data_IF_749890793284
#
_entry.id   IF_749890793284
#
_cell.length_a   1.000
_cell.length_b   1.000
_cell.length_c   1.000
_cell.angle_alpha   90.00
_cell.angle_beta   90.00
_cell.angle_gamma   90.00
#
_symmetry.space_group_name_H-M   'P 1'
#
loop_
_entity.id
_entity.type
_entity.pdbx_description
1 polymer ?
#
# COMPACT_ATOMS: atom_id res chain seq x y z
N UNK A 1 36.03 -15.29 -53.02
CA UNK A 1 35.24 -14.52 -52.51
C UNK A 1 34.82 -15.61 -51.23
N UNK A 2 34.99 -14.97 -50.11
CA UNK A 2 34.88 -15.81 -48.34
C UNK A 2 33.79 -14.88 -48.28
N UNK A 3 32.40 -15.50 -47.86
CA UNK A 3 31.40 -15.66 -47.66
C UNK A 3 31.60 -15.59 -45.83
N UNK A 4 31.50 -14.16 -45.32
CA UNK A 4 30.88 -13.55 -44.32
C UNK A 4 29.73 -13.89 -43.55
N UNK A 5 29.72 -15.22 -43.01
CA UNK A 5 28.92 -14.84 -42.07
C UNK A 5 28.69 -14.22 -40.30
N UNK A 6 28.05 -13.33 -40.46
CA UNK A 6 27.79 -12.45 -39.26
C UNK A 6 27.18 -12.86 -38.21
N UNK A 7 27.48 -13.74 -37.51
CA UNK A 7 26.76 -13.83 -36.00
C UNK A 7 25.94 -12.96 -35.26
N UNK A 8 24.43 -12.57 -35.29
CA UNK A 8 23.63 -11.59 -34.47
C UNK A 8 23.67 -12.61 -33.18
N UNK A 9 24.39 -11.81 -32.45
CA UNK A 9 24.13 -12.40 -31.07
C UNK A 9 23.28 -11.59 -30.29
N UNK A 10 21.92 -12.09 -30.67
CA UNK A 10 20.81 -11.69 -29.45
C UNK A 10 20.77 -11.92 -28.14
N UNK A 11 21.18 -10.08 -27.84
CA UNK A 11 21.11 -10.29 -26.47
C UNK A 11 20.01 -10.33 -25.63
N UNK A 12 18.86 -11.75 -25.10
CA UNK A 12 18.40 -11.63 -24.41
C UNK A 12 18.59 -10.59 -23.01
N UNK A 13 17.82 -9.53 -22.75
CA UNK A 13 17.64 -8.58 -21.41
C UNK A 13 16.78 -9.48 -20.69
N UNK A 14 17.31 -10.04 -20.16
CA UNK A 14 16.56 -10.98 -18.40
C UNK A 14 15.58 -9.53 -18.04
N UNK A 15 14.23 -9.55 -18.05
CA UNK A 15 13.98 -8.37 -17.03
C UNK A 15 13.87 -9.54 -15.95
N UNK A 16 15.08 -8.96 -15.25
CA UNK A 16 14.67 -8.95 -13.52
C UNK A 16 13.90 -8.44 -12.61
N UNK A 17 12.25 -9.34 -12.63
CA UNK A 17 11.67 -8.45 -12.15
C UNK A 17 11.98 -7.50 -10.95
N UNK A 18 11.43 -5.99 -11.19
CA UNK A 18 11.62 -5.30 -9.89
C UNK A 18 10.97 -5.88 -8.75
N UNK A 19 11.73 -6.51 -7.55
CA UNK A 19 10.63 -7.06 -7.07
C UNK A 19 10.28 -5.64 -5.71
N UNK A 20 9.41 -5.79 -5.28
CA UNK A 20 8.50 -4.72 -4.83
C UNK A 20 9.49 -4.17 -3.13
N UNK A 21 10.16 -2.94 -3.28
CA UNK A 21 10.69 -2.82 -2.05
C UNK A 21 9.40 -3.15 -0.73
N UNK A 22 10.03 -3.02 0.83
CA UNK A 22 8.85 -3.14 1.65
C UNK A 22 7.90 -2.21 2.03
N UNK A 23 6.94 -2.47 2.46
CA UNK A 23 5.84 -1.38 2.36
C UNK A 23 4.75 -1.74 3.44
N UNK A 24 4.69 -0.77 4.33
CA UNK A 24 3.39 -0.05 5.71
C UNK A 24 2.37 -0.12 4.66
N UNK A 25 1.61 -0.65 4.94
CA UNK A 25 0.27 -0.05 3.81
C UNK A 25 -0.55 0.78 5.23
N UNK A 26 -0.60 0.35 6.41
CA UNK A 26 -1.10 0.74 7.55
C UNK A 26 -0.44 0.47 8.77
N UNK A 27 -0.74 1.53 9.50
CA UNK A 27 -0.90 2.87 9.49
C UNK A 27 -0.34 3.68 8.73
N UNK A 28 -0.85 4.69 8.17
CA UNK A 28 -0.29 6.24 7.34
C UNK A 28 1.01 6.90 8.52
N UNK A 29 2.10 7.08 7.97
CA UNK A 29 3.02 7.70 8.36
C UNK A 29 2.24 9.31 8.79
N UNK A 30 2.83 9.69 10.30
CA UNK A 30 2.19 10.97 11.04
C UNK A 30 0.75 10.50 10.82
N UNK A 31 0.05 9.44 11.38
CA UNK A 31 -1.13 9.42 11.75
C UNK A 31 -1.48 9.48 12.87
N UNK A 32 -2.84 9.92 13.35
CA UNK A 32 -3.05 10.27 14.77
C UNK A 32 -4.11 8.78 14.88
N UNK A 33 -4.06 7.90 16.28
CA UNK A 33 -5.23 6.93 16.35
C UNK A 33 -6.18 7.13 17.70
N UNK A 34 -7.05 7.28 17.91
CA UNK A 34 -7.69 6.89 19.22
C UNK A 34 -7.27 6.04 20.17
N UNK A 35 -7.22 5.99 21.68
CA UNK A 35 -7.18 4.93 22.17
C UNK A 35 -7.36 3.55 21.89
N UNK A 36 -7.49 2.76 21.68
CA UNK A 36 -7.43 1.16 21.40
C UNK A 36 -6.72 0.60 20.33
N UNK A 37 -6.93 -0.66 19.57
CA UNK A 37 -5.93 -1.37 19.09
C UNK A 37 -5.99 -0.75 17.72
N UNK A 38 -4.60 -0.58 17.13
CA UNK A 38 -4.15 -0.31 16.01
C UNK A 38 -3.96 -2.13 14.88
N UNK A 39 -4.39 -1.65 14.19
CA UNK A 39 -4.35 -2.67 12.60
C UNK A 39 -2.96 -2.28 11.59
N UNK A 40 -1.85 -2.91 11.81
CA UNK A 40 -0.76 -2.77 11.11
C UNK A 40 -0.72 -3.83 9.66
N UNK A 41 -0.47 -3.44 8.50
CA UNK A 41 -0.81 -4.32 7.59
C UNK A 41 0.51 -3.34 6.66
N UNK A 42 1.41 -5.06 6.03
CA UNK A 42 2.48 -4.58 5.64
C UNK A 42 2.49 -5.58 4.37
N UNK A 43 3.42 -4.82 3.34
CA UNK A 43 3.84 -6.06 2.15
C UNK A 43 5.48 -6.25 2.10
N UNK A 44 5.78 -7.50 2.03
CA UNK A 44 6.87 -7.55 1.97
C UNK A 44 7.61 -9.13 1.37
N UNK A 45 8.49 -9.16 0.41
CA UNK A 45 8.86 -10.54 -0.07
C UNK A 45 9.82 -11.22 0.66
N UNK A 46 9.80 -12.37 0.88
CA UNK A 46 10.90 -13.26 1.70
C UNK A 46 10.82 -13.10 2.97
N UNK A 47 11.84 -13.43 4.00
CA UNK A 47 11.27 -12.89 5.32
C UNK A 47 11.47 -11.78 5.80
N UNK A 48 10.67 -11.34 6.73
CA UNK A 48 10.19 -10.54 7.08
C UNK A 48 9.85 -10.22 8.77
N UNK A 49 10.08 -8.85 9.60
CA UNK A 49 9.69 -9.18 10.40
C UNK A 49 9.09 -7.53 11.00
N UNK A 50 8.36 -7.58 11.81
CA UNK A 50 7.45 -6.04 11.84
C UNK A 50 8.03 -6.00 13.49
N UNK A 51 8.49 -4.55 13.89
CA UNK A 51 8.86 -4.23 14.89
C UNK A 51 7.87 -2.88 15.52
N UNK A 52 7.24 -2.63 16.77
CA UNK A 52 6.80 -1.59 17.37
C UNK A 52 7.73 -0.94 18.47
N UNK A 53 8.27 0.26 18.35
CA UNK A 53 9.45 0.91 18.68
C UNK A 53 10.37 -0.46 19.36
N UNK A 54 11.07 -0.63 18.61
CA UNK A 54 11.93 -1.24 18.39
C UNK A 54 11.70 -3.04 18.86
N UNK A 55 10.55 -3.15 19.60
CA UNK A 55 10.60 -4.72 19.89
C UNK A 55 9.48 -5.57 18.45
N UNK A 56 10.09 -6.77 18.75
CA UNK A 56 9.40 -7.76 17.43
C UNK A 56 7.84 -7.36 18.28
N UNK A 57 6.89 -7.74 16.80
CA UNK A 57 5.58 -8.15 17.34
C UNK A 57 5.02 -9.22 16.27
N UNK A 58 4.17 -9.90 17.09
CA UNK A 58 3.61 -11.06 16.32
C UNK A 58 2.72 -10.79 14.78
N UNK A 59 2.88 -11.42 14.23
CA UNK A 59 2.02 -10.65 12.58
C UNK A 59 1.36 -12.27 12.06
N UNK A 60 0.74 -12.29 11.40
CA UNK A 60 -0.03 -13.49 10.83
C UNK A 60 0.55 -13.06 9.18
N UNK A 61 0.61 -14.18 8.41
CA UNK A 61 0.56 -14.17 7.13
C UNK A 61 -0.37 -14.72 6.66
N UNK A 62 -1.77 -13.84 5.96
CA UNK A 62 -2.83 -13.82 5.44
C UNK A 62 -2.49 -14.55 4.13
N UNK A 63 -1.46 -14.35 3.93
CA UNK A 63 -1.49 -14.73 2.29
C UNK A 63 0.03 -14.46 2.11
N UNK A 64 0.71 -14.78 0.88
CA UNK A 64 2.38 -14.66 0.56
C UNK A 64 2.51 -13.44 0.60
N UNK A 65 3.19 -12.66 1.25
CA UNK A 65 3.88 -11.56 1.07
C UNK A 65 3.10 -10.22 2.25
N UNK A 66 2.34 -10.64 2.80
CA UNK A 66 1.18 -9.75 3.46
C UNK A 66 1.57 -9.78 4.83
N UNK A 67 1.89 -9.33 5.75
CA UNK A 67 2.12 -8.91 7.21
C UNK A 67 0.85 -8.73 7.55
N UNK A 68 -0.03 -8.80 8.62
CA UNK A 68 -0.93 -8.73 9.51
C UNK A 68 -0.84 -8.43 10.68
N UNK A 69 -0.76 -7.41 11.68
CA UNK A 69 -0.56 -7.71 13.20
C UNK A 69 -1.88 -6.47 13.95
N UNK A 70 -1.67 -6.84 15.07
CA UNK A 70 -2.86 -6.14 16.05
C UNK A 70 -1.97 -5.56 16.90
N UNK A 71 -1.92 -4.24 17.32
CA UNK A 71 -1.22 -3.77 18.48
C UNK A 71 -1.93 -3.15 19.24
N UNK A 72 -1.54 -3.14 20.82
CA UNK A 72 -2.47 -1.84 21.70
C UNK A 72 -1.52 -0.91 22.07
N UNK A 73 -0.91 -0.21 21.48
CA UNK A 73 0.35 0.58 21.51
C UNK A 73 -0.05 1.57 23.11
N UNK A 74 0.45 2.05 24.13
CA UNK A 74 -0.24 2.96 25.40
C UNK A 74 0.20 4.29 24.19
N UNK A 75 -0.58 5.38 25.11
CA UNK A 75 -0.91 7.04 24.76
C UNK A 75 0.68 7.61 24.11
N UNK A 76 0.70 7.74 22.86
CA UNK A 76 1.85 8.61 22.67
C UNK A 76 2.33 8.36 21.43
N UNK A 77 4.04 8.37 20.92
CA UNK A 77 4.29 8.80 19.71
C UNK A 77 4.94 7.36 19.48
N UNK A 78 4.65 6.76 18.49
CA UNK A 78 5.44 5.02 18.15
C UNK A 78 5.90 4.87 17.13
N UNK A 79 6.73 3.99 16.84
CA UNK A 79 7.53 3.38 15.07
C UNK A 79 7.31 2.52 15.20
N UNK A 80 6.53 2.06 13.82
CA UNK A 80 6.35 0.63 13.32
C UNK A 80 7.72 0.86 12.61
N UNK A 81 8.28 -0.45 12.07
CA UNK A 81 9.96 -0.91 11.49
C UNK A 81 8.91 -2.06 11.13
N UNK A 82 9.24 -2.03 9.55
CA UNK A 82 9.17 -3.71 9.08
C UNK A 82 10.76 -3.98 8.25
N UNK A 83 11.27 -4.88 8.86
CA UNK A 83 12.77 -5.27 8.56
C UNK A 83 12.72 -6.30 7.31
N UNK A 84 13.52 -6.57 6.70
CA UNK A 84 13.66 -7.57 5.22
C UNK A 84 15.03 -7.42 4.77
N UNK A 85 15.53 -8.86 4.43
CA UNK A 85 16.67 -8.64 4.01
C UNK A 85 16.97 -8.28 2.84
N UNK A 86 15.82 -7.18 2.31
CA UNK A 86 16.36 -6.08 1.29
C UNK A 86 16.44 -4.50 1.49
N UNK A 87 16.05 -4.55 2.66
CA UNK A 87 15.54 -3.64 3.62
C UNK A 87 14.82 -3.13 4.99
N UNK A 88 14.42 -1.85 4.90
CA UNK A 88 13.70 -1.56 6.61
C UNK A 88 12.87 -0.32 5.54
N UNK A 89 11.83 -0.38 5.97
CA UNK A 89 10.72 1.15 5.82
C UNK A 89 10.54 1.23 7.63
N UNK A 90 10.26 2.71 7.69
CA UNK A 90 10.08 2.88 9.09
C UNK A 90 8.96 4.10 9.09
N UNK A 91 8.29 3.84 9.67
CA UNK A 91 6.87 5.05 9.91
C UNK A 91 6.55 5.80 11.44
N UNK A 92 5.90 6.60 11.66
CA UNK A 92 5.72 7.14 12.72
C UNK A 92 4.23 7.43 12.85
N UNK A 93 3.46 7.01 14.17
CA UNK A 93 2.00 7.36 14.37
C UNK A 93 2.11 7.67 15.83
N UNK A 94 0.72 8.35 16.11
CA UNK A 94 0.64 8.19 17.69
C UNK A 94 -0.95 7.85 18.09
N UNK A 95 -1.11 7.39 19.41
CA UNK A 95 -2.36 7.54 19.63
C UNK A 95 -2.83 8.13 20.93
N UNK A 96 -4.28 8.34 20.83
CA UNK A 96 -4.79 9.68 21.85
C UNK A 96 -4.38 11.37 21.09
N UNK A 97 -4.30 11.81 22.45
CA UNK A 97 -4.15 13.64 21.44
C UNK A 97 -2.77 13.82 21.21
N UNK A 98 -3.04 14.96 20.19
CA UNK A 98 -1.50 15.79 19.21
C UNK A 98 -1.93 15.62 18.34
N UNK A 99 -0.82 16.24 17.46
CA UNK A 99 -0.90 17.14 16.44
C UNK A 99 -0.90 16.39 15.10
N UNK A 100 -1.00 15.28 15.00
CA UNK A 100 -0.55 14.19 13.67
C UNK A 100 -2.53 14.41 13.30
N UNK A 101 -2.47 14.19 12.14
CA UNK A 101 -3.71 14.15 11.67
C UNK A 101 -4.79 12.36 11.88
N UNK A 102 -5.65 12.90 12.14
CA UNK A 102 -6.35 11.35 12.91
C UNK A 102 -6.18 10.63 11.61
N UNK A 103 -6.22 9.51 11.61
CA UNK A 103 -6.29 8.23 10.85
C UNK A 103 -7.88 7.40 10.36
N UNK A 104 -8.60 7.61 9.57
CA UNK A 104 -9.28 6.72 9.24
C UNK A 104 -9.40 5.80 8.58
N UNK A 105 -10.11 4.25 8.89
CA UNK A 105 -10.00 3.16 7.82
C UNK A 105 -10.80 3.74 6.74
N UNK A 106 -10.88 3.30 5.66
CA UNK A 106 -11.89 3.16 4.71
C UNK A 106 -12.69 2.13 5.15
N UNK A 107 -13.80 2.18 5.55
CA UNK A 107 -15.49 1.24 5.68
C UNK A 107 -15.11 -0.39 4.64
N UNK A 108 -15.11 -0.77 4.38
CA UNK A 108 -15.26 -2.75 4.69
C UNK A 108 -13.74 -3.08 5.01
N UNK A 109 -12.65 -1.88 5.45
CA UNK A 109 -11.40 -2.96 5.23
C UNK A 109 -10.82 -3.71 6.75
N UNK A 110 -11.77 -3.52 7.25
CA UNK A 110 -12.37 -4.55 8.48
C UNK A 110 -12.35 -6.06 7.95
N UNK A 111 -13.02 -6.34 6.31
CA UNK A 111 -13.71 -7.35 5.68
C UNK A 111 -12.44 -7.33 4.64
N UNK A 112 -11.27 -8.17 4.76
CA UNK A 112 -10.10 -8.20 3.46
C UNK A 112 -10.63 -8.82 2.35
N UNK A 113 -11.68 -10.02 2.37
CA UNK A 113 -12.75 -10.72 1.50
C UNK A 113 -13.42 -9.87 0.61
N UNK A 114 -13.48 -8.80 0.80
CA UNK A 114 -14.37 -7.67 0.38
C UNK A 114 -13.81 -7.16 -1.35
N UNK A 115 -12.35 -6.87 -0.86
CA UNK A 115 -12.01 -6.58 -2.11
C UNK A 115 -10.61 -7.37 -2.52
N UNK A 116 -10.49 -8.25 -1.68
CA UNK A 116 -9.05 -9.45 -1.82
C UNK A 116 -9.65 -10.89 -2.29
N UNK A 117 -9.07 -11.71 -2.76
CA UNK A 117 -9.95 -13.03 -2.99
C UNK A 117 -8.20 -13.43 -2.55
N UNK A 118 -8.05 -14.90 -2.27
CA UNK A 118 -6.66 -15.97 -1.35
C UNK A 118 -6.96 -17.16 -2.12
N UNK A 119 -5.74 -17.30 -3.39
CA UNK A 119 -6.42 -18.42 -3.88
C UNK A 119 -4.78 -18.64 -3.68
N UNK A 120 -4.66 -20.41 -3.35
CA UNK A 120 -3.63 -21.14 -3.16
C UNK A 120 -2.68 -19.98 -2.21
N UNK A 121 -2.72 -19.46 -1.48
CA UNK A 121 -2.10 -18.62 -0.24
C UNK A 121 -1.52 -17.35 -1.10
N UNK A 122 -1.98 -16.82 -1.98
CA UNK A 122 -1.53 -15.81 -2.87
C UNK A 122 -3.04 -14.59 -2.77
N UNK A 123 -2.44 -13.40 -2.76
CA UNK A 123 -3.82 -12.58 -2.43
C UNK A 123 -3.77 -12.23 -4.15
N UNK A 124 -5.20 -11.89 -4.71
CA UNK A 124 -5.42 -11.24 -6.09
C UNK A 124 -6.61 -10.32 -5.43
N UNK A 125 -6.70 -9.28 -6.28
CA UNK A 125 -8.34 -8.46 -6.35
C UNK A 125 -9.56 -9.37 -6.46
N UNK A 126 -10.72 -9.26 -5.99
CA UNK A 126 -11.57 -9.95 -7.05
C UNK A 126 -12.43 -9.17 -8.15
N UNK A 127 -11.47 -8.46 -8.11
CA UNK A 127 -12.08 -7.77 -9.85
C UNK A 127 -10.74 -7.90 -10.47
N UNK A 128 -10.54 -8.27 -11.64
CA UNK A 128 -9.70 -8.02 -12.76
C UNK A 128 -9.05 -6.61 -12.69
N UNK A 129 -9.44 -5.56 -12.58
CA UNK A 129 -8.98 -4.13 -12.37
C UNK A 129 -9.74 -3.56 -11.03
N UNK A 130 -8.50 -2.56 -10.66
CA UNK A 130 -9.00 -1.67 -9.26
C UNK A 130 -10.65 -1.20 -9.37
N UNK A 131 -10.42 -0.46 -10.43
CA UNK A 131 -11.07 0.49 -11.00
C UNK A 131 -12.89 -0.39 -11.02
N UNK A 132 -12.94 -1.27 -11.45
CA UNK A 132 -13.93 -2.14 -11.40
C UNK A 132 -14.44 -2.63 -10.28
N UNK A 133 -13.27 -2.94 -9.03
CA UNK A 133 -13.51 -3.27 -7.81
C UNK A 133 -13.92 -1.82 -6.97
N UNK A 134 -13.47 -0.84 -7.03
CA UNK A 134 -13.90 0.55 -6.63
C UNK A 134 -15.21 0.85 -6.98
N UNK A 135 -15.55 0.87 -7.87
CA UNK A 135 -17.14 1.08 -8.63
C UNK A 135 -18.33 0.20 -7.79
N UNK A 136 -17.63 -0.81 -7.24
CA UNK A 136 -18.81 -1.52 -6.42
C UNK A 136 -19.78 -1.09 -5.89
N UNK A 137 -18.98 -0.05 -5.25
CA UNK A 137 -19.81 0.54 -4.18
C UNK A 137 -19.28 2.33 -4.10
N UNK A 138 -18.61 2.98 -5.19
CA UNK A 138 -18.62 3.85 -5.79
C UNK A 138 -19.07 4.14 -6.95
N UNK A 139 -20.29 5.06 -7.05
CA UNK A 139 -21.07 5.39 -8.60
C UNK A 139 -20.26 6.05 -9.23
N UNK A 140 -19.76 5.71 -10.56
CA UNK A 140 -19.15 6.69 -11.59
C UNK A 140 -19.69 8.23 -11.77
N UNK A 141 -20.97 8.10 -11.66
CA UNK A 141 -22.14 9.13 -11.72
C UNK A 141 -21.71 10.63 -10.47
N UNK A 142 -21.20 9.41 -9.48
CA UNK A 142 -21.50 10.65 -8.23
C UNK A 142 -19.74 11.35 -8.07
N UNK A 143 -18.73 10.96 -9.13
CA UNK A 143 -17.13 11.31 -9.04
C UNK A 143 -17.22 13.08 -9.16
N UNK A 144 -16.69 13.32 -8.25
CA UNK A 144 -16.12 15.13 -8.55
C UNK A 144 -15.83 15.25 -9.66
N UNK A 145 -16.00 16.45 -10.35
CA UNK A 145 -15.43 16.88 -11.86
C UNK A 145 -13.70 16.71 -11.26
N UNK A 146 -13.36 17.07 -9.97
CA UNK A 146 -11.74 16.84 -10.27
C UNK A 146 -11.10 15.88 -10.89
N UNK A 147 -12.08 14.93 -10.86
CA UNK A 147 -11.51 13.32 -11.08
C UNK A 147 -11.59 13.21 -12.81
N UNK A 148 -11.99 14.74 -13.72
CA UNK A 148 -11.44 14.25 -14.81
C UNK A 148 -10.21 14.54 -15.49
N UNK A 149 -9.61 13.17 -15.14
CA UNK A 149 -8.39 13.07 -15.87
C UNK A 149 -8.38 11.75 -17.19
N UNK A 150 -7.34 11.59 -17.98
CA UNK A 150 -6.82 10.40 -19.28
C UNK A 150 -7.85 9.18 -18.57
N UNK A 151 -8.33 8.73 -19.15
CA UNK A 151 -8.38 6.94 -18.92
C UNK A 151 -7.98 5.70 -17.89
N UNK A 152 -6.27 6.57 -18.68
CA UNK A 152 -5.13 5.52 -18.01
C UNK A 152 -5.10 6.08 -16.90
N UNK A 153 -4.95 7.34 -16.11
CA UNK A 153 -5.08 7.72 -15.15
C UNK A 153 -5.70 7.00 -13.87
N UNK A 154 -7.81 7.06 -14.79
CA UNK A 154 -8.50 6.97 -13.51
C UNK A 154 -8.81 5.24 -14.00
N UNK A 155 -7.83 4.60 -14.33
CA UNK A 155 -7.56 2.89 -14.58
C UNK A 155 -6.90 2.61 -13.22
N UNK A 156 -6.17 3.42 -12.22
CA UNK A 156 -5.68 3.20 -11.18
C UNK A 156 -5.53 4.32 -10.14
N UNK A 157 -7.20 4.11 -9.26
CA UNK A 157 -7.45 4.70 -8.21
C UNK A 157 -6.10 4.42 -7.22
N UNK A 158 -5.47 3.73 -6.84
CA UNK A 158 -4.12 3.48 -5.66
C UNK A 158 -3.47 4.26 -6.04
N UNK A 159 -3.19 4.80 -7.37
CA UNK A 159 -1.80 5.87 -7.73
C UNK A 159 -2.19 7.02 -6.72
N UNK A 160 -3.25 7.97 -6.27
CA UNK A 160 -3.66 8.59 -5.28
C UNK A 160 -3.99 8.51 -3.95
N UNK A 161 -4.80 7.11 -4.08
CA UNK A 161 -5.81 6.76 -2.80
C UNK A 161 -5.24 5.24 -2.25
N UNK A 162 -5.22 5.71 -1.12
CA UNK A 162 -5.06 4.20 0.01
C UNK A 162 -6.40 3.55 0.21
N UNK A 163 -6.77 2.52 -0.30
CA UNK A 163 -7.92 1.62 0.00
C UNK A 163 -7.87 1.31 1.61
N UNK A 164 -7.01 1.28 2.11
CA UNK A 164 -7.09 0.49 3.47
C UNK A 164 -7.10 2.19 4.95
N UNK A 165 -7.01 3.18 4.15
CA UNK A 165 -7.39 4.28 4.63
C UNK A 165 -6.08 5.18 5.13
N UNK A 166 -6.14 6.29 5.49
CA UNK A 166 -5.17 7.59 5.40
C UNK A 166 -6.04 8.59 6.21
N UNK A 167 -4.77 9.45 6.71
CA UNK A 167 -5.02 10.54 7.31
C UNK A 167 -5.11 12.01 6.82
N UNK A 168 -5.06 11.54 5.31
CA UNK A 168 -5.34 13.00 4.63
C UNK A 168 -7.71 12.88 3.94
N UNK A 169 -7.91 13.88 3.50
CA UNK A 169 -9.30 13.71 2.85
C UNK A 169 -9.08 13.30 1.78
N UNK A 170 -10.36 12.34 1.31
CA UNK A 170 -10.19 11.08 0.49
C UNK A 170 -9.39 10.05 0.41
N UNK A 171 -8.52 9.81 1.42
CA UNK A 171 -7.67 8.83 1.55
C UNK A 171 -6.55 8.89 0.86
N UNK A 172 -5.98 10.18 0.55
CA UNK A 172 -4.69 10.80 -0.59
C UNK A 172 -3.39 9.85 -0.01
N UNK A 173 -2.80 9.49 -0.23
CA UNK A 173 -1.19 9.28 0.07
C UNK A 173 -0.47 10.49 -0.10
N UNK A 174 -0.72 11.33 -0.71
CA UNK A 174 -0.01 12.57 -0.57
C UNK A 174 -1.21 14.08 -0.56
N UNK A 175 -0.60 15.23 -0.27
CA UNK A 175 -1.19 16.47 -0.56
C UNK A 175 -1.24 16.74 -2.12
N UNK A 176 -3.17 17.31 -2.02
CA UNK A 176 -3.18 17.33 -3.80
C UNK A 176 -2.51 17.89 -5.06
N UNK A 177 -1.53 19.12 -4.05
CA UNK A 177 -0.59 19.81 -5.27
C UNK A 177 0.52 18.61 -5.44
N UNK A 178 0.82 17.56 -4.16
CA UNK A 178 1.98 16.69 -4.85
C UNK A 178 1.72 15.93 -5.81
N UNK A 179 0.35 15.22 -6.08
CA UNK A 179 -0.40 14.22 -6.45
C UNK A 179 -0.48 14.73 -7.95
N UNK A 180 -0.74 16.12 -7.94
CA UNK A 180 -0.69 16.71 -9.50
C UNK A 180 1.01 16.69 -9.96
N UNK A 181 1.73 17.07 -9.26
CA UNK A 181 3.04 16.94 -9.60
C UNK A 181 3.94 16.05 -10.47
N UNK A 182 3.30 14.73 -10.13
CA UNK A 182 3.49 13.40 -10.16
C UNK A 182 3.58 13.43 -11.97
N UNK A 183 2.65 13.93 -12.71
CA UNK A 183 2.57 14.19 -14.20
C UNK A 183 2.44 15.48 -14.19
N UNK A 184 2.59 16.42 -13.70
CA UNK A 184 2.23 18.17 -13.80
C UNK A 184 3.32 18.94 -13.58
N UNK A 185 4.75 19.52 -14.25
CA UNK A 185 5.22 20.23 -13.84
C UNK A 185 5.22 21.68 -13.88
#
# INVERSE_FOLDING_TARGET
MPNRFSLIVASVAICLGQQAAPDILSPAPDSRFSKGPVRVIARAEGKAELLLDGRSIASESPAAGVLLAHVEPAVGVHEIRLKTEKGEQKIRFSVGEGSFAAFREHPPVAKCETCHAVKNGVWSLQRTSPVLLCFQCHNKETFPKTHTHIPGVLADCQMCHNPHGWSTAAFLTMKKEQACKLCHN
#
